data_IF_639531039926
#
_entry.id   IF_639531039926
#
_cell.length_a   1.000
_cell.length_b   1.000
_cell.length_c   1.000
_cell.angle_alpha   90.00
_cell.angle_beta   90.00
_cell.angle_gamma   90.00
#
_symmetry.space_group_name_H-M   'P 1'
#
loop_
_entity.id
_entity.type
_entity.pdbx_description
1 polymer ?
#
# COMPACT_ATOMS: atom_id res chain seq x y z
N UNK A 1 25.80 -9.35 18.39
CA UNK A 1 24.49 -10.17 18.11
C UNK A 1 23.68 -9.33 17.77
N UNK A 2 23.39 -8.53 16.64
CA UNK A 2 22.04 -7.51 16.44
C UNK A 2 21.01 -8.29 15.80
N UNK A 3 20.20 -8.69 16.61
CA UNK A 3 18.73 -9.33 16.24
C UNK A 3 18.14 -9.17 14.98
N UNK A 4 17.98 -9.56 14.21
CA UNK A 4 17.17 -9.34 12.87
C UNK A 4 15.28 -9.03 13.09
N UNK A 5 15.17 -8.47 12.72
CA UNK A 5 14.01 -7.33 13.20
C UNK A 5 13.03 -7.56 12.79
N UNK A 6 12.78 -9.07 12.11
CA UNK A 6 11.66 -9.98 11.19
C UNK A 6 10.93 -10.85 11.58
N UNK A 7 10.00 -10.95 11.63
CA UNK A 7 9.52 -12.22 12.29
C UNK A 7 9.51 -13.16 13.42
N UNK A 8 9.15 -12.15 14.65
CA UNK A 8 9.48 -12.16 15.86
C UNK A 8 7.95 -13.20 16.21
N UNK A 9 7.24 -13.79 16.83
CA UNK A 9 6.18 -14.88 17.25
C UNK A 9 5.11 -13.54 17.52
N UNK A 10 5.09 -12.45 18.32
CA UNK A 10 4.19 -11.49 18.45
C UNK A 10 3.65 -10.91 17.03
N UNK A 11 4.33 -11.22 15.67
CA UNK A 11 4.38 -10.29 14.59
C UNK A 11 3.65 -11.20 13.26
N UNK A 12 3.57 -12.65 13.95
CA UNK A 12 2.81 -14.08 13.15
C UNK A 12 0.90 -13.53 12.66
N UNK A 13 0.50 -12.60 13.60
CA UNK A 13 -1.07 -12.32 13.61
C UNK A 13 -1.06 -11.38 12.26
N UNK A 14 -0.61 -10.45 12.36
CA UNK A 14 -0.31 -9.08 11.56
C UNK A 14 -0.04 -9.42 9.63
N UNK A 15 0.84 -10.71 9.98
CA UNK A 15 1.36 -11.45 8.37
C UNK A 15 -0.22 -12.33 8.13
N UNK A 16 -0.26 -13.02 9.05
CA UNK A 16 -1.43 -13.39 8.81
C UNK A 16 -2.53 -12.84 8.12
N UNK A 17 -3.20 -12.09 8.83
CA UNK A 17 -4.22 -10.85 8.43
C UNK A 17 -3.74 -9.71 6.88
N UNK A 18 -2.68 -9.77 7.00
CA UNK A 18 -1.88 -9.10 5.41
C UNK A 18 -2.31 -9.90 4.32
N UNK A 19 -1.80 -11.12 4.66
CA UNK A 19 -1.39 -12.58 3.48
C UNK A 19 -3.23 -12.47 3.34
N UNK A 20 -3.60 -12.91 4.34
CA UNK A 20 -5.31 -12.95 4.10
C UNK A 20 -5.95 -11.78 3.43
N UNK A 21 -5.85 -10.57 3.27
CA UNK A 21 -6.50 -9.14 3.11
C UNK A 21 -5.59 -9.18 1.29
N UNK A 22 -4.63 -9.98 0.93
CA UNK A 22 -3.82 -10.10 -0.29
C UNK A 22 -4.51 -11.20 -1.26
N UNK A 23 -5.13 -12.31 -0.41
CA UNK A 23 -5.71 -13.58 -0.89
C UNK A 23 -6.83 -13.42 -1.67
N UNK A 24 -7.69 -12.56 -0.13
CA UNK A 24 -9.33 -12.08 -0.63
C UNK A 24 -9.21 -11.31 -2.01
N UNK A 25 -8.14 -10.13 -2.00
CA UNK A 25 -7.74 -9.39 -3.18
C UNK A 25 -8.13 -10.30 -4.27
N UNK A 26 -7.02 -11.08 -4.63
CA UNK A 26 -7.05 -11.92 -5.74
C UNK A 26 -7.63 -12.54 -5.89
N UNK A 27 -8.60 -13.01 -4.70
CA UNK A 27 -9.76 -14.16 -4.89
C UNK A 27 -10.91 -13.45 -5.70
N UNK A 28 -11.24 -12.22 -5.40
CA UNK A 28 -12.05 -11.31 -5.39
C UNK A 28 -12.20 -10.82 -7.20
N UNK A 29 -10.98 -10.27 -7.83
CA UNK A 29 -10.46 -10.18 -8.78
C UNK A 29 -10.67 -11.38 -10.01
N UNK A 30 -10.75 -12.59 -9.45
CA UNK A 30 -10.34 -13.69 -10.10
C UNK A 30 -8.28 -13.78 -10.64
N UNK A 31 -7.69 -13.38 -10.38
CA UNK A 31 -6.32 -12.75 -10.60
C UNK A 31 -5.16 -12.98 -10.01
N UNK A 32 -4.25 -13.76 -10.38
CA UNK A 32 -3.29 -14.37 -9.85
C UNK A 32 -2.55 -12.99 -9.74
N UNK A 33 -1.99 -12.57 -10.81
CA UNK A 33 -1.12 -11.70 -11.19
C UNK A 33 -1.44 -9.90 -11.07
N UNK A 34 -2.23 -9.60 -9.81
CA UNK A 34 -2.83 -8.13 -10.00
C UNK A 34 -1.28 -6.98 -9.45
N UNK A 35 -1.41 -6.24 -9.54
CA UNK A 35 -0.28 -5.40 -9.29
C UNK A 35 0.01 -5.28 -8.04
N UNK A 36 1.85 -5.12 -7.63
CA UNK A 36 1.81 -4.64 -6.12
C UNK A 36 0.89 -3.76 -5.62
N UNK A 37 0.80 -3.17 -6.01
CA UNK A 37 0.46 -1.72 -4.97
C UNK A 37 -1.67 -1.98 -4.31
N UNK A 38 -2.01 -2.77 -5.16
CA UNK A 38 -3.17 -3.43 -5.09
C UNK A 38 -3.49 -4.51 -3.57
N UNK A 39 -2.71 -5.42 -4.34
CA UNK A 39 -2.57 -6.64 -2.96
C UNK A 39 -1.67 -6.07 -1.89
N UNK A 40 -0.57 -5.37 -2.04
CA UNK A 40 0.41 -5.04 -0.92
C UNK A 40 -1.00 -3.87 0.04
N UNK A 41 -1.35 -3.07 -0.42
CA UNK A 41 -2.51 -1.94 0.12
C UNK A 41 -3.65 -2.37 0.33
N UNK A 42 -3.90 -3.83 -0.08
CA UNK A 42 -5.07 -3.98 0.84
C UNK A 42 -4.70 -4.99 1.96
N UNK A 43 -3.55 -5.93 1.67
CA UNK A 43 -2.59 -6.03 3.48
C UNK A 43 -2.56 -5.02 4.33
N UNK A 44 -2.00 -4.11 3.96
CA UNK A 44 -1.80 -3.11 4.89
C UNK A 44 -3.13 -2.47 5.41
N UNK A 45 -4.33 -2.30 4.64
CA UNK A 45 -5.51 -1.98 5.44
C UNK A 45 -6.62 -2.81 5.72
N UNK A 46 -6.24 -4.52 5.70
CA UNK A 46 -6.75 -5.58 6.65
C UNK A 46 -6.07 -5.40 7.86
N UNK A 47 -4.55 -5.36 7.64
CA UNK A 47 -4.06 -5.00 9.00
C UNK A 47 -4.13 -3.75 9.88
N UNK A 48 -4.78 -2.86 9.67
CA UNK A 48 -4.88 -1.47 10.31
C UNK A 48 -6.34 -1.79 10.91
N UNK A 49 -7.79 -2.65 9.65
CA UNK A 49 -8.91 -2.59 10.15
C UNK A 49 -9.16 -3.82 11.67
N UNK A 50 -7.71 -4.37 11.51
CA UNK A 50 -7.97 -5.64 12.75
C UNK A 50 -6.95 -5.35 13.97
N UNK A 51 -6.06 -4.00 13.75
CA UNK A 51 -4.72 -4.36 14.58
C UNK A 51 -4.73 -2.49 14.68
N UNK A 52 -5.51 -1.84 14.45
CA UNK A 52 -5.11 -0.32 14.77
C UNK A 52 -3.47 0.12 14.27
N UNK A 53 -2.59 -0.51 13.59
CA UNK A 53 -1.73 -0.59 12.97
C UNK A 53 -1.62 -1.73 11.66
N UNK A 54 -0.39 -0.65 11.05
CA UNK A 54 0.25 -2.06 9.73
C UNK A 54 1.42 -2.24 10.03
N UNK A 55 2.32 -3.37 9.93
CA UNK A 55 4.01 -3.74 10.23
C UNK A 55 4.08 -4.14 8.53
N UNK A 56 5.26 -3.50 8.09
CA UNK A 56 5.78 -3.43 7.00
C UNK A 56 6.91 -4.60 6.94
N UNK A 57 6.14 -5.69 6.17
CA UNK A 57 6.95 -7.10 6.10
C UNK A 57 7.30 -7.50 4.79
N UNK A 58 7.56 -6.72 4.02
CA UNK A 58 8.02 -6.73 2.44
C UNK A 58 9.98 -6.99 2.26
N UNK A 59 9.95 -8.46 2.42
CA UNK A 59 10.71 -9.10 2.51
C UNK A 59 12.23 -9.12 2.88
N UNK A 60 12.64 -9.91 3.68
CA UNK A 60 14.26 -10.01 4.68
C UNK A 60 15.25 -9.75 3.15
N UNK A 61 15.38 -8.69 2.74
CA UNK A 61 16.35 -7.72 1.88
C UNK A 61 17.85 -8.47 2.16
N UNK A 62 17.87 -9.23 2.93
CA UNK A 62 19.28 -9.41 3.68
C UNK A 62 19.28 -10.77 2.63
N UNK A 63 18.18 -11.53 2.58
CA UNK A 63 17.87 -13.07 1.87
C UNK A 63 17.78 -12.76 -0.19
N UNK A 64 16.95 -11.75 -0.32
CA UNK A 64 17.09 -11.21 -1.82
C UNK A 64 18.06 -10.71 -2.19
N UNK A 65 19.50 -10.13 -1.34
CA UNK A 65 20.76 -9.60 -1.47
C UNK A 65 21.33 -11.23 -1.77
N UNK A 66 21.69 -11.81 -0.86
CA UNK A 66 22.10 -13.04 -1.13
C UNK A 66 21.99 -13.83 -2.47
N UNK A 67 21.10 -13.42 -2.52
CA UNK A 67 20.53 -14.50 -4.37
C UNK A 67 20.92 -13.06 -5.24
N UNK A 68 20.76 -12.08 -5.25
CA UNK A 68 20.84 -11.20 -6.23
C UNK A 68 22.44 -9.92 -5.71
N UNK A 69 23.32 -10.61 -5.05
CA UNK A 69 24.92 -9.81 -5.23
C UNK A 69 24.56 -8.66 -5.83
N UNK A 70 24.75 -8.25 -6.91
CA UNK A 70 24.96 -7.05 -8.41
C UNK A 70 24.12 -5.79 -7.90
N UNK A 71 22.69 -6.05 -6.84
CA UNK A 71 21.61 -5.21 -7.27
C UNK A 71 22.11 -4.06 -6.17
N UNK A 72 22.56 -3.19 -6.78
CA UNK A 72 22.99 -1.82 -6.03
C UNK A 72 21.41 -0.67 -5.84
N UNK A 73 20.42 -1.95 -4.45
CA UNK A 73 19.65 -0.82 -4.02
C UNK A 73 19.61 -0.43 -2.54
N UNK A 74 19.67 1.23 -2.03
CA UNK A 74 19.94 1.01 -0.71
C UNK A 74 18.72 0.72 0.39
N UNK A 75 19.48 -0.46 0.85
CA UNK A 75 18.18 -1.49 1.36
C UNK A 75 17.69 -0.63 3.04
N UNK A 76 16.66 0.29 2.63
CA UNK A 76 16.31 0.97 3.90
C UNK A 76 15.46 -0.04 4.46
N UNK A 77 16.06 -0.99 5.60
CA UNK A 77 15.71 -2.11 6.53
C UNK A 77 14.06 -1.81 7.01
N UNK A 78 12.99 -2.77 6.55
CA UNK A 78 11.60 -2.91 7.14
C UNK A 78 11.85 -2.34 8.54
N UNK A 79 11.54 -1.75 8.80
CA UNK A 79 10.79 -0.98 9.80
C UNK A 79 9.54 -1.32 10.70
N UNK A 80 9.41 -1.38 11.81
CA UNK A 80 8.14 -1.81 12.24
C UNK A 80 7.93 -0.78 12.87
N UNK A 81 6.64 -0.13 12.04
CA UNK A 81 5.75 1.24 12.88
C UNK A 81 5.31 1.04 14.05
N UNK A 82 5.54 1.04 14.95
CA UNK A 82 4.77 0.85 16.42
C UNK A 82 4.20 1.56 16.59
N UNK A 83 3.42 1.45 17.65
CA UNK A 83 1.97 2.26 17.66
C UNK A 83 2.29 3.91 17.85
N UNK A 84 3.65 4.19 18.67
CA UNK A 84 3.93 5.48 18.55
C UNK A 84 4.18 6.16 17.62
N UNK A 85 4.25 5.54 15.88
CA UNK A 85 4.52 6.56 14.45
C UNK A 85 3.19 5.89 13.53
N UNK A 86 2.06 6.41 13.65
CA UNK A 86 1.38 6.28 12.81
C UNK A 86 1.51 6.67 11.60
N UNK A 87 1.07 5.69 10.43
CA UNK A 87 0.89 5.93 9.10
C UNK A 87 0.35 7.26 9.16
N UNK A 88 -0.74 8.14 9.31
CA UNK A 88 -1.10 9.76 9.27
C UNK A 88 -0.10 10.40 9.83
N UNK A 89 0.91 10.27 10.79
CA UNK A 89 1.47 10.87 11.23
C UNK A 89 3.05 11.12 10.18
N UNK A 90 3.33 9.82 9.60
CA UNK A 90 4.33 9.83 9.20
C UNK A 90 3.97 10.59 7.63
N UNK A 91 2.94 10.33 7.11
CA UNK A 91 2.92 10.47 5.88
C UNK A 91 2.15 12.00 5.83
N UNK A 92 1.87 12.86 6.69
CA UNK A 92 1.45 14.29 7.31
C UNK A 92 2.69 14.78 6.68
N UNK A 93 3.71 13.91 8.04
CA UNK A 93 4.94 15.10 7.69
C UNK A 93 5.70 15.05 6.49
N UNK A 94 5.87 13.87 5.69
CA UNK A 94 6.34 13.93 4.41
C UNK A 94 5.36 14.62 3.41
N UNK A 95 4.28 15.19 3.16
CA UNK A 95 3.54 15.73 2.83
C UNK A 95 4.06 17.42 3.16
N UNK A 96 3.97 17.49 4.25
CA UNK A 96 4.36 19.22 4.74
C UNK A 96 5.94 19.13 4.09
N UNK A 97 6.83 18.18 4.16
CA UNK A 97 8.10 18.41 3.82
C UNK A 97 8.18 18.31 2.26
N UNK A 98 7.29 18.17 1.13
CA UNK A 98 6.95 18.10 -0.11
C UNK A 98 7.62 16.49 -0.33
N UNK A 99 7.53 15.87 -0.19
CA UNK A 99 7.73 14.34 -0.28
C UNK A 99 6.72 14.02 -0.79
N UNK A 100 5.89 14.65 -1.61
CA UNK A 100 4.83 13.65 -2.17
C UNK A 100 5.17 12.29 -3.19
N UNK A 101 4.53 11.35 -3.13
CA UNK A 101 4.72 10.31 -4.26
C UNK A 101 3.50 10.31 -4.99
N UNK A 102 4.03 10.54 -6.37
CA UNK A 102 2.64 10.99 -7.30
C UNK A 102 1.91 9.09 -7.41
N UNK A 103 1.28 9.60 -8.11
CA UNK A 103 -0.63 8.39 -8.26
C UNK A 103 0.51 7.08 -9.40
N UNK A 104 1.28 7.88 -10.45
CA UNK A 104 2.10 7.15 -10.96
C UNK A 104 2.77 6.29 -10.55
N UNK A 105 3.63 6.61 -9.64
CA UNK A 105 4.96 6.04 -9.36
C UNK A 105 4.15 5.29 -7.85
N UNK A 106 3.08 5.35 -7.33
CA UNK A 106 2.65 4.38 -6.26
C UNK A 106 2.44 2.78 -7.08
N UNK A 107 1.62 3.46 -8.04
CA UNK A 107 1.02 2.18 -9.12
C UNK A 107 2.58 1.42 -9.94
N UNK A 108 3.06 2.48 -10.33
CA UNK A 108 4.29 1.61 -10.80
C UNK A 108 5.68 0.66 -9.30
N UNK A 109 4.97 0.99 -8.39
CA UNK A 109 5.86 0.63 -7.19
C UNK A 109 6.16 -0.84 -7.12
N UNK A 110 7.41 -1.36 -7.26
CA UNK A 110 7.84 -2.88 -6.98
C UNK A 110 8.72 -2.95 -5.57
N UNK A 111 8.37 -3.98 -5.11
CA UNK A 111 8.89 -4.62 -4.14
C UNK A 111 10.11 -4.23 -3.69
N UNK A 112 10.98 -4.47 -5.16
CA UNK A 112 12.76 -3.93 -4.85
C UNK A 112 12.85 -3.21 -4.66
N UNK A 113 12.01 -2.11 -5.20
CA UNK A 113 12.41 -0.44 -5.10
C UNK A 113 11.26 0.38 -3.78
N UNK A 114 11.18 -0.45 -2.96
CA UNK A 114 10.39 0.37 -2.30
C UNK A 114 10.91 0.47 -1.07
N UNK A 115 10.59 1.83 -1.02
CA UNK A 115 11.11 2.83 0.81
C UNK A 115 9.84 2.17 1.61
N UNK A 116 10.24 2.10 3.14
CA UNK A 116 9.09 2.17 4.00
C UNK A 116 8.02 3.44 3.28
N UNK A 117 8.43 4.80 3.14
CA UNK A 117 7.44 5.85 2.58
C UNK A 117 6.80 5.35 1.93
N UNK A 118 7.46 4.53 0.36
CA UNK A 118 6.21 4.61 -0.46
C UNK A 118 5.78 3.67 0.05
N UNK A 119 5.93 2.49 0.83
CA UNK A 119 4.77 1.17 1.22
C UNK A 119 3.63 2.44 1.53
N UNK A 120 4.07 3.18 2.33
CA UNK A 120 2.93 4.10 3.35
C UNK A 120 1.86 4.84 2.49
N UNK A 121 2.30 5.15 0.82
CA UNK A 121 1.63 6.12 0.11
C UNK A 121 0.58 4.84 -0.59
N UNK A 122 1.30 3.73 -0.58
CA UNK A 122 0.48 2.63 -1.11
C UNK A 122 -0.78 1.91 -0.63
N UNK A 123 -0.72 2.34 1.04
CA UNK A 123 -1.59 2.12 2.14
C UNK A 123 -2.47 3.32 2.07
N UNK A 124 -2.11 4.51 1.79
CA UNK A 124 -2.67 5.69 2.07
C UNK A 124 -3.76 5.70 0.49
N UNK A 125 -2.95 5.64 -0.49
CA UNK A 125 -4.08 5.10 -1.82
C UNK A 125 -4.88 3.97 -1.63
N UNK A 126 -4.59 3.04 -0.95
CA UNK A 126 -6.16 1.75 -1.05
C UNK A 126 -7.34 2.24 0.25
N UNK A 127 -6.41 2.91 1.37
CA UNK A 127 -7.82 3.54 2.46
C UNK A 127 -8.48 4.77 1.86
N UNK A 128 -7.89 5.53 1.26
CA UNK A 128 -8.38 6.84 0.09
C UNK A 128 -9.73 6.00 -0.48
N UNK A 129 -9.16 5.41 -1.44
CA UNK A 129 -10.06 3.91 -2.48
C UNK A 129 -11.13 3.81 -1.49
N UNK A 130 -11.25 3.51 -0.31
CA UNK A 130 -12.10 2.71 0.54
C UNK A 130 -13.03 3.43 1.63
N UNK A 131 -12.32 4.73 1.72
CA UNK A 131 -12.50 5.73 2.79
C UNK A 131 -13.94 5.85 3.22
N UNK A 132 -15.16 6.08 1.73
CA UNK A 132 -16.43 6.74 1.93
C UNK A 132 -17.12 5.83 1.18
N UNK A 133 -18.49 5.64 1.71
CA UNK A 133 -19.12 4.75 0.70
C UNK A 133 -19.14 5.00 -0.28
N UNK A 134 -19.68 6.13 -1.34
CA UNK A 134 -19.20 6.23 -2.65
C UNK A 134 -17.74 5.84 -3.30
N UNK A 135 -16.60 6.20 -2.45
CA UNK A 135 -15.40 5.30 -3.21
C UNK A 135 -15.15 3.99 -3.02
N UNK A 136 -16.22 3.61 -1.79
CA UNK A 136 -16.36 2.29 -1.54
C UNK A 136 -16.95 1.49 -2.98
N UNK A 137 -18.04 2.39 -3.30
CA UNK A 137 -18.74 1.98 -4.56
C UNK A 137 -17.82 1.56 -5.99
N UNK A 138 -17.21 3.34 -6.64
CA UNK A 138 -16.22 3.00 -7.30
C UNK A 138 -15.49 1.95 -7.22
N UNK A 139 -14.91 1.75 -5.98
CA UNK A 139 -13.39 0.78 -6.05
C UNK A 139 -14.06 -0.61 -5.97
N UNK A 140 -15.24 -1.13 -6.05
CA UNK A 140 -16.01 -2.39 -6.17
C UNK A 140 -16.54 -2.80 -7.63
N UNK A 141 -16.64 -1.46 -8.10
CA UNK A 141 -16.87 -1.08 -9.78
C UNK A 141 -15.11 -1.53 -10.30
N UNK A 142 -14.22 -1.04 -9.82
CA UNK A 142 -12.91 -1.17 -10.46
C UNK A 142 -12.47 -2.45 -9.95
N UNK A 143 -12.81 -2.83 -9.01
CA UNK A 143 -12.59 -4.78 -8.64
C UNK A 143 -13.45 -5.68 -10.18
N UNK A 144 -14.64 -4.70 -9.90
CA UNK A 144 -15.93 -6.30 -11.11
C UNK A 144 -15.09 -5.62 -12.53
N UNK A 145 -14.36 -4.88 -12.73
CA UNK A 145 -13.78 -4.51 -14.37
C UNK A 145 -12.52 -5.22 -14.47
N UNK A 146 -11.74 -5.87 -13.47
CA UNK A 146 -10.59 -6.44 -13.47
C UNK A 146 -10.95 -7.76 -13.12
N UNK A 147 -11.85 -8.42 -12.64
CA UNK A 147 -12.47 -9.80 -12.80
C UNK A 147 -13.00 -9.96 -14.03
N UNK A 148 -13.89 -9.35 -15.34
CA UNK A 148 -13.99 -9.17 -16.62
C UNK A 148 -12.64 -8.85 -17.69
N UNK A 149 -11.56 -9.68 -16.85
CA UNK A 149 -9.90 -9.99 -17.58
C UNK A 149 -9.63 -7.95 -18.05
N UNK A 150 -10.54 -7.17 -17.30
CA UNK A 150 -9.67 -5.64 -17.42
C UNK A 150 -8.20 -5.25 -16.69
N UNK A 151 -7.04 -5.04 -17.82
CA UNK A 151 -5.82 -4.77 -16.85
C UNK A 151 -6.37 -3.48 -16.12
N UNK A 152 -5.50 -3.24 -14.99
CA UNK A 152 -5.55 -2.09 -14.09
C UNK A 152 -4.74 -1.59 -14.00
N UNK A 153 -5.12 -0.46 -15.30
CA UNK A 153 -4.27 0.69 -15.67
C UNK A 153 -4.86 1.87 -14.75
N UNK A 154 -3.54 3.14 -14.59
CA UNK A 154 -4.24 4.01 -13.91
C UNK A 154 -5.31 4.78 -14.75
N UNK A 155 -5.58 4.79 -15.81
CA UNK A 155 -6.79 5.87 -16.73
C UNK A 155 -8.11 4.89 -16.11
N UNK A 156 -7.85 3.27 -16.12
CA UNK A 156 -8.90 2.72 -15.52
C UNK A 156 -9.44 3.42 -14.26
N UNK A 157 -8.13 3.17 -13.40
CA UNK A 157 -8.38 3.71 -11.86
C UNK A 157 -9.51 5.29 -11.72
N UNK A 158 -8.68 5.91 -12.45
CA UNK A 158 -8.96 8.00 -12.83
C UNK A 158 -10.57 7.78 -12.87
N UNK A 159 -10.73 6.57 -14.02
CA UNK A 159 -11.98 6.87 -14.97
C UNK A 159 -12.79 6.51 -14.04
N UNK A 160 -12.96 5.32 -13.48
CA UNK A 160 -13.92 4.61 -12.08
C UNK A 160 -14.15 5.30 -11.33
N UNK A 161 -13.35 6.25 -10.67
CA UNK A 161 -12.83 6.99 -9.22
C UNK A 161 -13.70 8.55 -9.74
N UNK A 162 -13.79 8.52 -11.05
CA UNK A 162 -14.37 9.73 -11.39
C UNK A 162 -13.48 10.99 -11.65
N UNK A 163 -12.74 10.76 -11.95
CA UNK A 163 -11.26 11.92 -11.82
C UNK A 163 -11.09 12.03 -13.86
N UNK A 164 -10.65 13.46 -14.09
CA UNK A 164 -10.04 13.58 -15.17
C UNK A 164 -8.94 13.19 -15.91
N UNK A 165 -8.20 13.33 -14.80
CA UNK A 165 -6.64 13.36 -14.70
C UNK A 165 -5.73 13.24 -13.51
N UNK A 166 -4.44 12.84 -13.61
CA UNK A 166 -3.89 12.47 -11.86
C UNK A 166 -3.81 13.74 -11.67
N UNK A 167 -3.64 15.26 -11.42
CA UNK A 167 -3.83 16.28 -10.66
C UNK A 167 -5.05 16.42 -9.89
N UNK A 168 -6.06 16.35 -10.47
CA UNK A 168 -7.06 16.06 -10.05
C UNK A 168 -7.47 14.82 -8.29
N UNK A 169 -6.96 13.98 -9.00
CA UNK A 169 -7.14 12.80 -7.93
C UNK A 169 -5.81 12.60 -7.04
N UNK A 170 -4.83 13.59 -7.47
CA UNK A 170 -3.50 13.55 -6.63
C UNK A 170 -4.22 14.40 -5.41
N UNK A 171 -4.87 15.67 -5.92
CA UNK A 171 -5.18 16.95 -5.00
C UNK A 171 -5.98 16.19 -3.64
N UNK A 172 -7.45 15.67 -4.42
CA UNK A 172 -7.96 14.92 -3.52
C UNK A 172 -7.77 13.76 -2.48
N UNK A 173 -6.82 13.24 -3.14
CA UNK A 173 -6.42 12.42 -2.10
C UNK A 173 -5.40 12.89 -1.60
N UNK A 174 -4.11 13.65 -1.26
CA UNK A 174 -3.74 14.44 -0.14
C UNK A 174 -4.61 15.42 0.34
N UNK A 175 -5.20 15.66 0.00
CA UNK A 175 -6.37 16.76 0.83
C UNK A 175 -7.06 15.64 1.67
N UNK A 176 -6.98 14.68 1.49
CA UNK A 176 -7.84 13.68 2.58
C UNK A 176 -6.86 13.39 3.67
N UNK A 177 -5.92 12.85 2.87
CA UNK A 177 -4.35 12.41 3.80
C UNK A 177 -4.07 13.82 4.67
N UNK A 178 -4.41 14.28 4.34
CA UNK A 178 -4.08 15.79 5.44
C UNK A 178 -5.30 16.10 6.24
N UNK A 179 -6.43 15.68 5.88
CA UNK A 179 -7.63 15.62 6.73
C UNK A 179 -7.81 14.67 8.49
N UNK A 180 -8.46 15.04 9.15
CA UNK A 180 -8.71 14.25 9.94
C UNK A 180 -9.00 12.92 10.13
N UNK A 181 -9.75 12.70 8.66
CA UNK A 181 -10.82 11.23 8.59
C UNK A 181 -9.27 10.17 7.82
N UNK A 182 -8.05 10.65 7.98
CA UNK A 182 -7.39 9.40 7.44
C UNK A 182 -6.83 9.09 8.95
N UNK A 183 -7.04 7.93 10.08
CA UNK A 183 -6.45 7.49 11.05
C UNK A 183 -5.67 6.69 10.86
#
# INVERSE_FOLDING_TARGET
>A
PEQSGGGREKDRKEILVHNLGTALMKSRTHQANLPFWMTAGMGYYAEHMVFDRCSIYYLDFEAYYRENPDAKVDARKGGTLGPQESWPRILRKLCKDDKRVSLEKTLDAQIITLSPNESGYIFALNYFMVSTDERRKKYQEFITSIRGNVKPTKDLLLKTMGYGDDASFEKDWYDWMMSSKFK
#
